data_IF_789281915692
#
_entry.id   IF_789281915692
#
_cell.length_a   1.000
_cell.length_b   1.000
_cell.length_c   1.000
_cell.angle_alpha   90.00
_cell.angle_beta   90.00
_cell.angle_gamma   90.00
#
_symmetry.space_group_name_H-M   'P 1'
#
loop_
_entity.id
_entity.type
_entity.pdbx_description
1 polymer ?
#
# COMPACT_ATOMS: atom_id res chain seq x y z
N UNK A 1 -19.27 9.65 16.19
CA UNK A 1 -18.52 8.68 14.87
C UNK A 1 -17.20 9.04 14.83
N UNK A 2 -16.24 8.24 15.45
CA UNK A 2 -15.05 8.16 14.78
C UNK A 2 -14.61 7.95 13.62
N UNK A 3 -13.91 9.11 12.61
CA UNK A 3 -13.85 8.90 11.61
C UNK A 3 -12.33 8.40 11.48
N UNK A 4 -11.99 7.34 10.54
CA UNK A 4 -10.57 7.42 10.45
C UNK A 4 -9.89 8.19 9.21
N UNK A 5 -8.95 9.23 9.11
CA UNK A 5 -8.84 10.06 7.91
C UNK A 5 -8.37 9.28 6.90
N UNK A 6 -7.27 8.08 6.81
CA UNK A 6 -7.25 7.31 5.97
C UNK A 6 -8.26 7.03 5.31
N UNK A 7 -9.55 7.07 5.23
CA UNK A 7 -10.52 6.55 4.68
C UNK A 7 -11.14 7.32 4.17
N UNK A 8 -11.31 7.29 2.52
CA UNK A 8 -11.35 8.68 1.57
C UNK A 8 -12.37 8.52 -0.01
N UNK A 9 -12.83 6.83 0.30
CA UNK A 9 -13.17 6.30 -0.69
C UNK A 9 -12.74 4.81 -1.39
N UNK A 10 -11.62 4.08 -0.76
CA UNK A 10 -11.15 3.09 -1.31
C UNK A 10 -11.89 1.97 -1.61
N UNK A 11 -12.97 2.20 -0.47
CA UNK A 11 -13.74 0.51 -0.78
C UNK A 11 -14.40 0.62 -2.15
N UNK A 12 -14.30 1.58 -2.99
CA UNK A 12 -14.29 1.62 -3.98
C UNK A 12 -13.88 0.90 -5.86
N UNK A 13 -12.78 0.57 -4.97
CA UNK A 13 -11.39 0.45 -6.02
C UNK A 13 -10.35 -0.72 -4.81
N UNK A 14 -10.23 -0.66 -3.75
CA UNK A 14 -9.73 -1.79 -3.04
C UNK A 14 -10.62 -3.10 -2.59
N UNK A 15 -11.55 -2.76 -2.32
CA UNK A 15 -12.00 -4.19 -1.74
C UNK A 15 -11.90 -5.37 -2.44
N UNK A 16 -11.77 -6.39 -1.72
CA UNK A 16 -11.48 -7.73 -2.19
C UNK A 16 -10.14 -7.64 -2.98
N UNK A 17 -9.37 -7.23 -3.43
CA UNK A 17 -8.26 -7.15 -3.67
C UNK A 17 -6.95 -8.19 -3.16
N UNK A 18 -6.27 -8.21 -3.97
CA UNK A 18 -5.14 -9.33 -3.46
C UNK A 18 -3.65 -8.91 -3.63
N UNK A 19 -3.33 -8.99 -2.21
CA UNK A 19 -1.96 -8.13 -2.17
C UNK A 19 -0.79 -8.94 -1.95
N UNK A 20 0.00 -9.47 -2.19
CA UNK A 20 1.84 -9.41 -1.96
C UNK A 20 2.73 -8.65 -0.94
N UNK A 21 2.98 -9.30 0.39
CA UNK A 21 4.21 -8.70 1.11
C UNK A 21 5.42 -8.83 0.24
N UNK A 22 5.69 -7.65 -0.22
CA UNK A 22 7.21 -7.73 -1.46
C UNK A 22 8.10 -6.36 -0.93
N UNK A 23 9.33 -6.10 -1.37
CA UNK A 23 10.16 -5.24 -1.51
C UNK A 23 9.36 -4.27 -2.43
N UNK A 24 9.55 -3.00 -2.21
CA UNK A 24 9.08 -2.12 -3.29
C UNK A 24 10.26 -1.97 -4.10
N UNK A 25 10.25 -1.95 -5.71
CA UNK A 25 10.94 -1.83 -6.58
C UNK A 25 10.24 -1.22 -7.37
N UNK A 26 11.12 0.13 -7.92
CA UNK A 26 10.78 0.80 -8.66
C UNK A 26 10.19 0.37 -10.01
N UNK A 27 8.80 0.62 -10.64
CA UNK A 27 8.50 0.04 -11.56
C UNK A 27 8.64 0.58 -12.88
N UNK A 28 9.06 2.18 -12.59
CA UNK A 28 9.57 2.50 -14.02
C UNK A 28 10.60 4.00 -13.70
N UNK A 29 11.64 4.15 -13.88
CA UNK A 29 12.07 5.20 -13.64
C UNK A 29 11.85 6.69 -13.39
N UNK A 30 10.47 6.83 -14.85
CA UNK A 30 9.67 8.27 -14.83
C UNK A 30 8.18 8.14 -14.17
N UNK A 31 7.94 7.09 -13.51
CA UNK A 31 6.78 7.52 -12.47
C UNK A 31 7.19 7.17 -11.14
N UNK A 32 6.70 8.33 -11.49
CA UNK A 32 6.74 9.37 -9.89
C UNK A 32 6.49 8.95 -8.51
N UNK A 33 7.11 8.15 -7.61
CA UNK A 33 6.58 7.52 -6.72
C UNK A 33 5.24 6.67 -6.23
N UNK A 34 5.02 5.41 -5.12
CA UNK A 34 4.04 4.77 -5.06
C UNK A 34 3.63 5.21 -3.56
N UNK A 35 2.47 5.74 -3.67
CA UNK A 35 2.08 6.11 -2.00
C UNK A 35 1.22 5.13 -1.37
N UNK A 36 1.20 4.65 -0.25
CA UNK A 36 0.38 4.36 0.55
C UNK A 36 -1.58 4.29 0.15
N UNK A 37 -2.01 3.75 -0.27
CA UNK A 37 -3.61 3.78 -0.80
C UNK A 37 -4.16 4.77 0.65
N UNK A 38 -4.03 4.51 1.85
CA UNK A 38 -4.66 4.61 2.90
C UNK A 38 -4.18 6.16 3.25
N UNK A 39 -2.51 5.95 3.85
CA UNK A 39 -2.26 7.22 4.65
C UNK A 39 -0.91 8.08 4.07
N UNK A 40 -0.65 7.61 2.65
CA UNK A 40 0.10 8.58 1.73
C UNK A 40 1.44 8.31 2.32
N UNK A 41 1.79 7.51 2.84
CA UNK A 41 3.31 7.31 3.16
C UNK A 41 4.34 6.88 1.77
N UNK A 42 5.03 7.35 1.40
CA UNK A 42 5.80 6.76 0.24
C UNK A 42 6.69 5.76 0.35
N UNK A 43 6.95 4.96 -0.31
CA UNK A 43 7.85 3.85 -1.09
C UNK A 43 8.67 4.44 -1.58
N UNK A 44 10.41 3.89 -1.44
CA UNK A 44 11.18 4.08 -1.80
C UNK A 44 12.31 2.81 -1.64
N UNK A 45 12.90 2.71 -3.05
CA UNK A 45 14.28 1.59 -3.32
C UNK A 45 15.38 1.57 -2.33
N UNK A 46 15.91 3.05 -1.33
CA UNK A 46 16.81 3.31 -0.56
C UNK A 46 16.25 4.31 0.55
N UNK A 47 16.99 3.75 1.66
CA UNK A 47 16.79 4.64 2.47
C UNK A 47 17.47 5.68 2.58
N UNK A 48 18.30 6.63 1.51
CA UNK A 48 18.38 7.48 1.57
C UNK A 48 17.90 8.83 2.19
N UNK A 49 16.07 8.60 1.86
CA UNK A 49 15.14 9.41 2.65
C UNK A 49 14.56 9.19 3.89
N UNK A 50 14.87 10.01 4.87
CA UNK A 50 14.33 9.26 6.20
C UNK A 50 12.98 8.70 6.73
N UNK A 51 12.18 9.09 5.61
CA UNK A 51 10.51 9.40 5.72
C UNK A 51 9.95 7.93 4.82
N UNK A 52 10.73 6.91 3.88
CA UNK A 52 10.34 6.33 3.00
C UNK A 52 10.00 4.46 3.72
N UNK A 53 9.41 4.03 3.01
CA UNK A 53 9.21 2.76 3.24
C UNK A 53 9.79 1.77 2.11
N UNK A 54 10.17 0.51 2.87
CA UNK A 54 11.31 0.29 1.60
C UNK A 54 10.03 -1.87 1.54
N UNK A 55 8.90 -1.78 2.52
CA UNK A 55 8.25 -3.27 2.32
C UNK A 55 7.23 -2.94 2.54
N UNK A 56 6.43 -3.18 1.26
CA UNK A 56 4.54 -2.89 1.84
C UNK A 56 4.14 -4.30 0.65
N UNK A 57 2.63 -4.23 0.79
CA UNK A 57 1.65 -5.04 0.47
C UNK A 57 1.34 -4.37 -1.10
N UNK A 58 1.74 -4.98 -1.85
CA UNK A 58 1.11 -4.63 -3.52
C UNK A 58 0.38 -5.62 -4.09
N UNK A 59 -0.28 -4.98 -5.17
CA UNK A 59 -1.23 -5.90 -5.92
C UNK A 59 -0.07 -6.41 -7.22
N UNK A 60 -0.57 -7.48 -7.90
CA UNK A 60 0.16 -8.46 -8.58
C UNK A 60 0.88 -7.51 -9.90
N UNK A 61 0.15 -6.66 -10.20
CA UNK A 61 0.44 -5.73 -11.04
C UNK A 61 1.73 -4.38 -10.64
N UNK A 62 1.70 -4.44 -9.60
CA UNK A 62 2.90 -3.78 -8.16
C UNK A 62 2.22 -1.83 -9.10
N UNK A 63 0.65 -1.98 -9.11
CA UNK A 63 -0.07 -0.50 -9.43
C UNK A 63 -0.17 0.22 -8.05
N UNK A 64 -0.88 -0.81 -7.32
CA UNK A 64 -1.36 -0.33 -5.78
C UNK A 64 -0.62 -1.05 -4.61
N UNK A 65 -0.60 0.11 -3.97
CA UNK A 65 0.68 -0.38 -2.47
C UNK A 65 -0.13 0.27 -1.40
N UNK A 66 -0.12 -0.56 -0.29
CA UNK A 66 -0.08 -0.24 0.88
C UNK A 66 0.40 -0.97 2.04
N UNK A 67 0.85 0.34 3.06
CA UNK A 67 1.70 -0.02 3.92
C UNK A 67 1.80 -0.91 5.12
N UNK A 68 2.74 -1.80 5.77
CA UNK A 68 1.99 -2.70 6.47
C UNK A 68 1.49 -2.56 8.08
N UNK A 69 1.56 -1.59 8.15
CA UNK A 69 0.31 -0.52 9.28
C UNK A 69 -1.23 -0.46 8.78
N UNK A 70 -1.10 0.17 7.69
CA UNK A 70 -2.62 0.27 7.22
C UNK A 70 -3.36 -1.53 6.75
N UNK A 71 -2.81 -1.86 5.89
CA UNK A 71 -2.89 -3.30 6.07
C UNK A 71 -3.60 -3.95 6.79
N UNK A 72 -2.73 -4.23 8.45
CA UNK A 72 -2.96 -4.84 9.25
C UNK A 72 -4.51 -3.91 9.74
N UNK A 73 -4.51 -2.54 9.82
CA UNK A 73 -5.89 -2.00 10.10
C UNK A 73 -7.25 -2.50 9.70
N UNK A 74 -6.86 -2.61 7.90
CA UNK A 74 -7.91 -1.89 7.12
C UNK A 74 -8.37 -3.64 6.22
N UNK A 75 -7.38 -4.62 6.60
CA UNK A 75 -7.48 -5.76 6.06
C UNK A 75 -9.10 -6.30 5.96
N UNK A 76 -9.18 -6.28 7.15
CA UNK A 76 -11.15 -6.99 7.72
C UNK A 76 -12.00 -6.11 7.15
N UNK A 77 -11.80 -4.98 7.32
CA UNK A 77 -12.77 -4.00 6.68
C UNK A 77 -13.18 -3.83 5.10
N UNK A 78 -11.21 -3.85 4.47
CA UNK A 78 -12.18 -3.84 2.74
C UNK A 78 -11.77 -4.97 2.52
N UNK A 79 -11.99 -6.44 3.29
CA UNK A 79 -11.28 -7.58 2.62
C UNK A 79 -10.53 -7.99 1.98
N UNK A 80 -8.93 -7.12 2.29
CA UNK A 80 -7.68 -7.15 1.98
C UNK A 80 -7.35 -8.65 1.52
N UNK A 81 -6.91 -9.37 1.02
CA UNK A 81 -6.42 -10.73 0.56
C UNK A 81 -4.86 -10.48 0.70
N UNK A 82 -3.98 -11.22 1.79
CA UNK A 82 -2.87 -11.47 1.92
C UNK A 82 -3.18 -12.78 0.84
N UNK A 83 -2.20 -12.53 -0.38
CA UNK A 83 -1.14 -13.89 -0.79
C UNK A 83 -0.06 -14.34 -0.37
N UNK A 84 0.25 -15.58 0.27
CA UNK A 84 1.14 -16.03 0.55
C UNK A 84 2.04 -16.23 -0.87
N UNK A 85 3.21 -16.09 -0.65
CA UNK A 85 4.08 -16.59 -2.51
C UNK A 85 4.83 -17.38 -1.90
#
# INVERSE_FOLDING_TARGET
MNYDWREQGQEKYLFGLQFKKQKYKKYNKNLDHNHCEFCGAKFCEILHNQNCIEVGYSTSDNYRWICEQCFKDFNQKYNLIEVLS
#
